data_IF_911035537185
#
_entry.id   IF_911035537185
#
_cell.length_a   1.000
_cell.length_b   1.000
_cell.length_c   1.000
_cell.angle_alpha   90.00
_cell.angle_beta   90.00
_cell.angle_gamma   90.00
#
_symmetry.space_group_name_H-M   'P 1'
#
loop_
_entity.id
_entity.type
_entity.pdbx_description
1 polymer ?
#
# COMPACT_ATOMS: atom_id res chain seq x y z
N UNK A 1 34.29 24.78 -31.69
CA UNK A 1 33.23 24.74 -31.33
C UNK A 1 32.74 26.15 -32.02
N UNK A 2 31.79 26.73 -32.72
CA UNK A 2 31.09 27.72 -33.01
C UNK A 2 29.32 27.44 -32.56
N UNK A 3 29.22 28.17 -31.68
CA UNK A 3 28.23 28.69 -31.14
C UNK A 3 27.37 29.62 -32.24
N UNK A 4 26.11 29.37 -33.17
CA UNK A 4 25.03 30.37 -33.86
C UNK A 4 24.30 30.35 -33.12
N UNK A 5 24.21 31.55 -32.97
CA UNK A 5 22.81 32.53 -32.00
C UNK A 5 21.79 32.74 -33.36
N UNK A 6 20.61 32.13 -33.34
CA UNK A 6 19.50 32.69 -34.60
C UNK A 6 18.62 33.80 -33.68
N UNK A 7 18.19 34.78 -33.41
CA UNK A 7 17.79 36.01 -33.34
C UNK A 7 16.96 35.57 -35.13
N UNK A 8 15.33 35.63 -34.49
CA UNK A 8 14.13 35.90 -35.31
C UNK A 8 13.28 36.63 -34.89
N UNK A 9 12.29 37.76 -35.70
CA UNK A 9 12.07 38.84 -35.47
C UNK A 9 10.59 39.03 -34.73
N UNK A 10 10.49 39.92 -34.16
CA UNK A 10 8.80 40.12 -33.20
C UNK A 10 7.69 40.83 -34.84
N UNK A 11 6.94 40.25 -35.09
CA UNK A 11 5.88 40.81 -35.85
C UNK A 11 4.53 41.40 -35.41
N UNK A 12 3.54 42.16 -35.92
CA UNK A 12 3.37 43.08 -34.94
C UNK A 12 1.48 42.95 -35.04
N UNK A 13 0.92 43.77 -34.38
CA UNK A 13 -0.12 44.24 -34.03
C UNK A 13 -0.80 43.84 -35.45
N UNK A 14 -2.03 43.16 -35.52
CA UNK A 14 -3.38 43.73 -36.47
C UNK A 14 -4.26 43.56 -35.26
N UNK A 15 -5.01 44.73 -35.03
CA UNK A 15 -6.12 44.81 -34.05
C UNK A 15 -7.14 44.39 -35.53
N UNK A 16 -8.40 43.87 -35.30
CA UNK A 16 -9.41 43.95 -36.27
C UNK A 16 -10.47 44.19 -35.22
N UNK A 17 -11.24 45.45 -35.43
CA UNK A 17 -12.46 45.49 -34.93
C UNK A 17 -13.51 44.94 -35.73
N UNK A 18 -14.37 43.54 -35.31
CA UNK A 18 -15.19 43.30 -36.48
C UNK A 18 -16.43 43.48 -34.78
N UNK A 19 -17.34 45.01 -35.39
CA UNK A 19 -18.64 44.72 -35.10
C UNK A 19 -19.28 44.10 -35.16
N UNK A 20 -19.87 43.31 -34.37
CA UNK A 20 -21.62 41.93 -35.15
C UNK A 20 -22.47 41.44 -34.01
N UNK A 21 -23.10 41.65 -33.72
CA UNK A 21 -24.42 40.66 -33.89
C UNK A 21 -24.83 40.58 -32.48
N UNK A 22 -25.83 40.99 -31.71
CA UNK A 22 -26.66 40.55 -30.72
C UNK A 22 -26.82 39.21 -31.14
N UNK A 23 -26.54 38.78 -30.12
CA UNK A 23 -27.07 36.55 -29.72
C UNK A 23 -28.14 36.87 -27.96
N UNK A 24 -29.06 36.82 -28.62
CA UNK A 24 -29.64 36.82 -26.82
C UNK A 24 -29.10 34.91 -26.03
N UNK A 25 -28.19 35.61 -25.46
CA UNK A 25 -27.73 34.64 -24.61
C UNK A 25 -28.84 34.22 -23.40
N UNK A 26 -29.11 33.03 -23.81
CA UNK A 26 -30.49 32.71 -23.09
C UNK A 26 -28.95 32.07 -21.61
N UNK A 27 -29.78 32.65 -20.54
CA UNK A 27 -28.98 32.47 -19.28
C UNK A 27 -29.17 30.99 -18.70
N UNK A 28 -28.50 30.20 -19.34
CA UNK A 28 -28.22 28.50 -19.13
C UNK A 28 -27.77 29.02 -16.96
N UNK A 29 -28.47 28.59 -16.22
CA UNK A 29 -28.16 28.57 -15.04
C UNK A 29 -27.13 27.45 -14.91
N UNK A 30 -25.84 27.44 -15.31
CA UNK A 30 -25.14 26.64 -14.77
C UNK A 30 -25.22 26.35 -13.62
N UNK A 31 -26.28 25.54 -12.98
CA UNK A 31 -26.21 24.72 -11.48
C UNK A 31 -25.59 24.02 -11.52
N UNK A 32 -24.05 24.71 -10.71
CA UNK A 32 -22.64 23.82 -10.28
C UNK A 32 -23.63 23.02 -9.24
N UNK A 33 -23.61 22.03 -9.60
CA UNK A 33 -23.67 21.04 -8.72
C UNK A 33 -22.43 20.74 -8.12
N UNK A 34 -22.71 21.14 -6.93
CA UNK A 34 -21.33 21.03 -5.97
C UNK A 34 -20.98 19.70 -6.07
N UNK A 35 -20.48 19.15 -6.41
CA UNK A 35 -19.43 17.93 -5.87
C UNK A 35 -19.32 18.16 -4.64
N UNK A 36 -20.14 17.81 -3.42
CA UNK A 36 -19.56 17.75 -2.50
C UNK A 36 -18.33 16.84 -2.39
N UNK A 37 -16.85 17.89 -1.90
CA UNK A 37 -16.05 17.18 -1.61
C UNK A 37 -15.96 15.31 -1.15
N UNK A 38 -15.52 14.97 -1.66
CA UNK A 38 -15.93 13.27 -1.41
C UNK A 38 -15.21 13.33 0.00
N UNK A 39 -15.97 13.11 1.18
CA UNK A 39 -15.49 13.20 2.37
C UNK A 39 -14.81 11.96 3.07
N UNK A 40 -13.51 12.07 3.08
CA UNK A 40 -12.98 10.87 3.20
C UNK A 40 -12.94 10.65 5.11
N UNK A 41 -13.23 9.58 5.73
CA UNK A 41 -13.22 9.69 7.05
C UNK A 41 -12.62 8.05 7.38
N UNK A 42 -11.48 8.67 8.59
CA UNK A 42 -10.78 7.42 9.22
C UNK A 42 -11.95 6.22 9.32
N UNK A 43 -11.54 5.03 8.77
CA UNK A 43 -11.89 3.47 9.78
C UNK A 43 -10.94 3.33 10.30
N UNK A 44 -11.64 2.68 11.73
CA UNK A 44 -10.93 1.85 12.79
C UNK A 44 -10.47 0.77 12.37
N UNK A 45 -9.80 -0.12 13.71
CA UNK A 45 -9.15 -1.47 12.77
C UNK A 45 -9.68 -2.31 14.01
N UNK A 46 -10.34 -3.39 14.07
CA UNK A 46 -10.53 -4.43 14.94
C UNK A 46 -9.33 -5.14 14.75
N UNK A 47 -8.88 -5.48 16.01
CA UNK A 47 -7.37 -6.27 16.34
C UNK A 47 -8.69 -7.77 16.59
N UNK A 48 -8.56 -8.50 15.42
CA UNK A 48 -8.82 -9.94 15.12
C UNK A 48 -8.26 -11.19 15.49
N UNK A 49 -7.14 -10.82 15.45
CA UNK A 49 -6.20 -11.88 15.64
C UNK A 49 -5.01 -12.24 17.12
N UNK A 50 -4.33 -13.09 17.40
CA UNK A 50 -3.38 -13.50 18.22
C UNK A 50 -1.96 -13.13 17.31
N UNK A 51 -0.93 -13.10 17.62
CA UNK A 51 0.23 -13.62 16.24
C UNK A 51 0.35 -15.10 16.04
N UNK A 52 -0.08 -14.75 14.83
CA UNK A 52 -0.03 -15.92 13.59
C UNK A 52 1.40 -16.46 13.59
N UNK A 53 1.71 -17.36 14.24
CA UNK A 53 2.97 -18.12 13.42
C UNK A 53 3.06 -18.31 12.17
N UNK A 54 4.05 -18.05 11.32
CA UNK A 54 3.75 -18.63 9.80
C UNK A 54 4.53 -19.93 9.68
N UNK A 55 4.28 -20.57 9.12
CA UNK A 55 4.75 -21.83 8.92
C UNK A 55 6.40 -22.21 8.46
N UNK A 56 7.44 -22.92 9.10
CA UNK A 56 8.67 -22.57 8.57
C UNK A 56 8.82 -24.25 8.14
N UNK A 57 9.37 -24.68 7.18
CA UNK A 57 10.11 -25.77 6.73
C UNK A 57 9.18 -27.03 5.67
N UNK A 58 8.68 -25.63 5.00
CA UNK A 58 8.25 -26.26 3.70
C UNK A 58 8.25 -25.51 2.47
N UNK A 59 8.53 -25.94 1.01
CA UNK A 59 9.36 -25.16 0.01
C UNK A 59 8.73 -23.85 -0.38
N UNK A 60 7.54 -23.97 0.14
CA UNK A 60 7.26 -22.35 0.26
C UNK A 60 6.82 -21.87 1.97
N UNK A 61 7.04 -21.02 1.98
CA UNK A 61 5.97 -20.16 3.26
C UNK A 61 5.64 -19.46 2.80
N UNK A 62 4.35 -19.38 3.48
CA UNK A 62 3.09 -18.41 3.22
C UNK A 62 2.64 -18.07 4.54
N UNK A 63 2.78 -16.35 4.92
CA UNK A 63 2.56 -15.72 5.90
C UNK A 63 1.15 -15.21 5.32
N UNK A 64 -0.37 -16.07 6.05
CA UNK A 64 -1.55 -14.97 5.29
C UNK A 64 -2.46 -14.41 6.40
N UNK A 65 -3.13 -13.43 6.59
CA UNK A 65 -4.06 -13.23 7.27
C UNK A 65 -5.25 -14.04 6.82
N UNK A 66 -6.31 -14.32 7.75
CA UNK A 66 -7.76 -15.00 7.16
C UNK A 66 -8.83 -14.02 6.40
N UNK A 67 -9.39 -14.32 5.76
CA UNK A 67 -10.45 -13.65 4.69
C UNK A 67 -11.04 -12.63 5.94
N UNK A 68 -10.74 -11.61 4.62
CA UNK A 68 -11.70 -10.39 5.27
C UNK A 68 -10.77 -9.66 6.33
N UNK A 69 -9.52 -10.08 6.51
CA UNK A 69 -8.70 -9.45 7.05
C UNK A 69 -7.23 -8.76 6.41
N UNK A 70 -6.26 -7.59 7.06
CA UNK A 70 -5.31 -7.18 6.59
C UNK A 70 -4.41 -7.47 7.64
N UNK A 71 -3.30 -7.64 6.90
CA UNK A 71 -1.62 -7.51 7.77
C UNK A 71 -1.82 -6.04 8.08
N UNK A 72 -1.84 -5.82 9.79
CA UNK A 72 -1.34 -4.51 10.61
C UNK A 72 0.18 -4.76 11.43
N UNK A 73 0.68 -5.86 11.04
CA UNK A 73 1.70 -6.35 11.42
C UNK A 73 2.50 -7.38 11.74
N UNK A 74 4.28 -7.07 12.02
CA UNK A 74 5.03 -8.46 11.73
C UNK A 74 5.57 -8.49 12.80
N UNK A 75 6.00 -9.64 13.16
CA UNK A 75 7.34 -10.23 14.56
C UNK A 75 7.61 -10.69 14.10
N UNK A 76 9.01 -10.54 14.45
CA UNK A 76 10.28 -11.58 13.48
C UNK A 76 10.96 -11.93 15.01
N UNK A 77 10.87 -13.47 15.64
CA UNK A 77 11.53 -13.84 16.53
C UNK A 77 12.65 -14.59 16.28
N UNK A 78 13.80 -14.64 16.48
CA UNK A 78 15.06 -15.28 16.34
C UNK A 78 15.03 -16.18 16.53
N UNK A 79 15.76 -17.62 15.89
CA UNK A 79 15.50 -18.82 16.57
C UNK A 79 17.44 -18.56 16.14
N UNK A 80 17.66 -19.95 16.68
CA UNK A 80 19.53 -20.43 16.35
C UNK A 80 19.87 -20.25 14.94
N UNK A 81 20.43 -19.04 14.59
CA UNK A 81 20.63 -19.01 13.23
C UNK A 81 19.19 -18.39 12.56
N UNK A 82 19.85 -17.47 11.67
CA UNK A 82 18.75 -16.57 10.87
C UNK A 82 17.74 -17.81 10.04
N UNK A 83 18.26 -18.60 9.46
CA UNK A 83 17.64 -19.81 8.46
C UNK A 83 16.20 -20.30 9.55
N UNK A 84 16.32 -20.02 10.71
CA UNK A 84 15.31 -20.60 11.65
C UNK A 84 14.02 -19.80 12.07
N UNK A 85 14.35 -18.56 12.04
CA UNK A 85 13.77 -17.35 12.95
C UNK A 85 12.49 -17.13 12.93
N UNK A 86 11.43 -17.27 13.68
CA UNK A 86 10.01 -17.77 13.64
C UNK A 86 9.57 -16.16 13.17
N UNK A 87 8.87 -16.32 11.68
CA UNK A 87 7.79 -15.17 11.14
C UNK A 87 6.37 -15.35 11.93
N UNK A 88 5.79 -13.77 12.28
CA UNK A 88 4.67 -13.91 12.75
C UNK A 88 3.95 -12.41 12.21
N UNK A 89 2.64 -12.68 11.58
CA UNK A 89 1.89 -11.70 11.51
C UNK A 89 0.77 -11.20 11.72
N UNK A 90 -0.11 -10.03 12.41
CA UNK A 90 -0.93 -9.52 13.01
C UNK A 90 -1.93 -9.34 12.06
N UNK A 91 -3.75 -10.02 12.17
CA UNK A 91 -4.33 -9.29 11.49
C UNK A 91 -5.07 -8.37 12.46
N UNK A 92 -5.64 -7.51 11.45
CA UNK A 92 -7.19 -7.08 11.89
C UNK A 92 -7.88 -6.95 10.43
N UNK A 93 -9.49 -6.27 11.48
CA UNK A 93 -10.77 -6.02 10.56
C UNK A 93 -11.26 -5.01 10.23
N UNK A 94 -11.25 -4.13 8.87
CA UNK A 94 -11.59 -2.60 9.09
C UNK A 94 -13.25 -2.62 10.07
N UNK A 95 -13.15 -2.04 10.83
CA UNK A 95 -14.38 -1.58 11.75
C UNK A 95 -15.34 -0.99 10.42
N UNK A 96 -16.06 -1.20 9.63
CA UNK A 96 -17.00 -0.62 9.27
C UNK A 96 -18.23 -0.28 10.00
N UNK A 97 -18.83 0.32 9.84
CA UNK A 97 -20.02 0.68 10.58
C UNK A 97 -21.60 0.73 9.81
N UNK A 98 -22.51 1.21 10.44
CA UNK A 98 -23.79 1.08 9.93
C UNK A 98 -24.06 1.94 8.78
N UNK A 99 -23.40 2.49 7.96
CA UNK A 99 -23.46 3.32 6.83
C UNK A 99 -22.88 2.73 5.12
N UNK A 100 -24.12 2.01 4.64
CA UNK A 100 -23.99 1.38 3.26
C UNK A 100 -23.30 2.54 2.11
N UNK A 101 -22.23 1.19 1.32
CA UNK A 101 -21.56 2.16 0.02
C UNK A 101 -20.65 3.19 0.47
N UNK A 102 -19.52 2.17 0.32
CA UNK A 102 -17.99 2.61 1.27
C UNK A 102 -17.01 1.55 0.12
N UNK A 103 -16.10 2.51 -0.97
CA UNK A 103 -14.92 1.96 -1.16
C UNK A 103 -14.51 2.09 0.15
N UNK A 104 -13.67 1.22 0.82
CA UNK A 104 -12.90 0.80 1.46
C UNK A 104 -11.14 0.92 1.52
N UNK A 105 -10.33 1.57 0.97
CA UNK A 105 -9.18 1.84 0.42
C UNK A 105 -8.18 2.31 1.45
N UNK A 106 -7.27 2.14 1.35
CA UNK A 106 -5.35 2.52 2.07
C UNK A 106 -5.41 4.32 1.49
N UNK A 107 -5.76 5.41 2.19
CA UNK A 107 -5.59 6.24 1.88
C UNK A 107 -4.62 7.33 2.56
N UNK A 108 -5.12 8.47 2.28
CA UNK A 108 -3.96 9.58 3.27
C UNK A 108 -2.61 9.95 3.08
N UNK A 109 -1.73 9.90 3.90
CA UNK A 109 -0.07 10.02 3.78
C UNK A 109 0.22 8.96 4.55
N UNK A 110 0.67 7.71 3.96
CA UNK A 110 1.47 6.62 4.48
C UNK A 110 2.43 7.33 5.63
N UNK A 111 2.43 6.52 7.02
CA UNK A 111 3.60 6.77 7.89
C UNK A 111 4.62 5.45 7.53
N UNK A 112 5.48 5.48 7.30
CA UNK A 112 7.03 4.78 7.70
C UNK A 112 6.87 3.71 8.80
N UNK A 113 7.95 2.59 9.54
CA UNK A 113 7.94 2.09 10.30
C UNK A 113 9.55 3.09 10.54
N UNK A 114 9.97 2.87 11.55
CA UNK A 114 11.56 2.88 12.09
C UNK A 114 12.18 1.60 11.31
N UNK A 115 13.22 1.75 11.06
CA UNK A 115 14.05 0.21 10.31
C UNK A 115 13.84 -0.81 11.61
N UNK A 116 13.65 -2.05 11.16
CA UNK A 116 13.55 -2.83 12.24
C UNK A 116 15.10 -3.90 11.60
N UNK A 117 16.15 -3.91 12.63
CA UNK A 117 17.23 -4.66 12.41
C UNK A 117 17.21 -6.10 12.58
N UNK A 118 17.41 -6.77 11.54
CA UNK A 118 16.93 -8.38 11.70
C UNK A 118 17.99 -9.17 12.48
N UNK A 119 18.22 -8.37 13.75
CA UNK A 119 20.26 -9.55 14.64
C UNK A 119 19.33 -10.69 15.08
N UNK A 120 20.26 -11.53 14.59
CA UNK A 120 20.27 -12.64 16.12
C UNK A 120 19.72 -12.11 17.20
N UNK A 121 18.98 -12.77 17.76
CA UNK A 121 18.40 -12.77 19.26
C UNK A 121 17.61 -12.13 19.93
N UNK A 122 17.22 -11.24 19.33
CA UNK A 122 16.64 -9.49 19.81
C UNK A 122 14.90 -10.03 19.16
N UNK A 123 14.24 -10.30 19.33
CA UNK A 123 12.48 -10.04 18.88
C UNK A 123 12.17 -8.71 18.61
N UNK A 124 11.67 -8.66 17.09
CA UNK A 124 11.52 -7.51 16.68
C UNK A 124 9.78 -7.53 16.30
N UNK A 125 9.23 -6.26 16.69
CA UNK A 125 7.91 -6.15 16.56
C UNK A 125 7.52 -5.01 15.57
N UNK A 126 6.60 -4.92 15.00
CA UNK A 126 6.49 -3.87 14.45
C UNK A 126 4.59 -3.70 13.94
N UNK A 127 3.82 -2.86 14.42
CA UNK A 127 2.28 -2.69 14.42
C UNK A 127 2.12 -1.66 13.28
N UNK A 128 1.22 -0.90 12.15
CA UNK A 128 0.41 -0.21 11.82
C UNK A 128 -0.32 0.33 12.74
N UNK A 129 -1.06 0.08 13.80
CA UNK A 129 -1.99 0.52 14.77
C UNK A 129 -3.13 0.53 14.01
N UNK A 130 -3.88 1.41 13.91
CA UNK A 130 -4.69 1.36 12.84
C UNK A 130 -4.80 1.23 11.42
N UNK A 131 -3.50 0.84 10.68
CA UNK A 131 -3.87 1.35 9.48
C UNK A 131 -3.17 -0.29 8.87
N UNK A 132 -3.86 -0.30 7.94
CA UNK A 132 -3.15 -1.96 7.10
C UNK A 132 -2.08 -1.32 6.76
N UNK A 133 -1.06 -2.59 6.57
CA UNK A 133 0.39 -2.55 5.76
C UNK A 133 0.25 -2.27 4.56
N UNK A 134 1.03 -1.16 3.62
CA UNK A 134 0.31 -1.40 2.18
C UNK A 134 1.99 -1.41 1.27
N UNK A 135 3.24 -1.21 1.81
CA UNK A 135 4.39 -1.40 1.32
C UNK A 135 5.61 -2.70 2.51
N UNK A 136 6.51 -2.83 1.84
CA UNK A 136 7.86 -3.18 2.83
C UNK A 136 8.73 -2.88 2.00
N UNK A 137 9.81 -2.46 2.27
CA UNK A 137 10.86 -2.18 1.89
C UNK A 137 12.05 -3.08 2.50
N UNK A 138 13.06 -3.73 2.63
CA UNK A 138 14.15 -4.61 3.14
C UNK A 138 15.50 -4.27 2.13
N UNK A 139 16.24 -4.31 3.03
CA UNK A 139 17.94 -3.53 2.60
C UNK A 139 18.81 -5.07 3.43
N UNK A 140 19.90 -4.91 2.90
CA UNK A 140 20.92 -5.84 3.64
C UNK A 140 20.80 -7.51 3.12
N UNK A 141 21.97 -7.73 3.46
CA UNK A 141 21.56 -9.46 3.22
C UNK A 141 20.81 -10.06 4.26
N UNK A 142 19.94 -11.02 3.90
CA UNK A 142 19.18 -11.76 5.07
C UNK A 142 19.74 -12.90 5.80
N UNK A 143 21.05 -13.58 5.05
CA UNK A 143 21.81 -13.76 6.19
C UNK A 143 22.41 -13.45 7.01
N UNK A 144 23.22 -12.23 7.06
CA UNK A 144 24.05 -11.65 8.20
C UNK A 144 23.64 -10.58 8.38
N UNK A 145 23.03 -9.20 7.87
CA UNK A 145 22.09 -8.07 8.55
C UNK A 145 21.78 -7.90 7.23
N UNK A 146 19.67 -7.72 7.85
CA UNK A 146 19.09 -6.82 6.56
C UNK A 146 17.96 -6.48 7.45
N UNK A 147 17.77 -5.28 7.40
CA UNK A 147 16.73 -4.29 7.90
C UNK A 147 15.58 -4.24 6.97
N UNK A 148 14.44 -3.91 7.82
CA UNK A 148 13.01 -4.04 6.96
C UNK A 148 12.47 -2.94 7.52
N UNK A 149 11.85 -2.43 6.62
CA UNK A 149 10.85 -1.36 6.96
C UNK A 149 9.27 -1.27 6.18
N UNK A 150 8.53 -0.99 7.11
CA UNK A 150 6.69 -1.03 6.79
C UNK A 150 6.48 0.38 6.36
N UNK A 151 5.07 0.25 5.66
CA UNK A 151 4.31 1.60 5.48
C UNK A 151 2.93 1.06 5.85
N UNK A 152 2.48 2.23 6.44
CA UNK A 152 1.20 2.18 6.61
C UNK A 152 0.40 2.94 5.80
N UNK A 153 -0.95 2.81 5.80
CA UNK A 153 -2.19 4.27 5.94
C UNK A 153 -3.51 3.97 6.10
N UNK A 154 -3.84 4.49 6.62
CA UNK A 154 -5.64 4.81 6.98
C UNK A 154 -6.53 4.14 6.13
N UNK A 155 -7.14 3.21 6.69
CA UNK A 155 -8.00 3.26 5.97
C UNK A 155 -9.46 3.98 5.82
N UNK A 156 -9.52 4.86 4.55
CA UNK A 156 -10.51 5.44 3.95
C UNK A 156 -11.90 5.20 3.30
N UNK A 157 -13.01 5.66 4.01
CA UNK A 157 -14.37 5.93 3.27
C UNK A 157 -14.42 6.74 2.15
N UNK A 158 -14.90 6.81 1.08
CA UNK A 158 -15.72 7.59 0.22
C UNK A 158 -16.92 7.80 0.54
N UNK A 159 -17.82 8.76 0.51
CA UNK A 159 -19.14 8.73 1.19
C UNK A 159 -20.33 7.90 0.17
N UNK A 160 -21.56 7.48 0.85
CA UNK A 160 -23.13 7.96 0.44
C UNK A 160 -23.87 6.89 0.79
N UNK A 161 -25.34 7.00 1.19
CA UNK A 161 -25.82 7.33 2.04
C UNK A 161 -26.34 6.55 3.73
N UNK A 162 -27.03 6.80 4.44
CA UNK A 162 -27.45 6.24 5.77
C UNK A 162 -28.40 5.01 5.74
N UNK A 163 -27.37 4.41 6.26
CA UNK A 163 -28.96 3.32 7.16
C UNK A 163 -29.23 2.20 7.49
N UNK A 164 -27.46 1.28 6.78
CA UNK A 164 -27.67 -0.34 6.98
C UNK A 164 -26.11 -0.74 7.46
N UNK A 165 -26.56 -1.66 7.99
CA UNK A 165 -25.04 -2.64 8.67
C UNK A 165 -23.90 -2.72 7.59
N UNK A 166 -22.85 -2.51 7.24
CA UNK A 166 -21.98 -2.77 6.57
C UNK A 166 -20.71 -3.63 7.44
N UNK A 167 -20.16 -4.54 6.12
CA UNK A 167 -19.11 -5.57 6.42
C UNK A 167 -17.84 -5.06 5.39
N UNK A 168 -16.61 -5.22 5.46
CA UNK A 168 -15.66 -5.22 4.56
C UNK A 168 -15.55 -6.43 3.76
N UNK A 169 -15.86 -6.46 2.19
CA UNK A 169 -15.58 -7.41 1.93
C UNK A 169 -14.53 -8.13 0.82
N UNK A 170 -13.59 -8.69 0.84
CA UNK A 170 -12.47 -8.92 -0.57
C UNK A 170 -13.61 -8.91 -1.56
N UNK A 171 -12.99 -7.95 -2.50
CA UNK A 171 -13.51 -7.12 -3.76
C UNK A 171 -12.13 -7.98 -4.95
N UNK A 172 -10.94 -8.20 -4.91
CA UNK A 172 -9.95 -8.57 -5.58
C UNK A 172 -9.32 -9.31 -4.75
N UNK A 173 -8.10 -9.73 -4.99
CA UNK A 173 -7.01 -10.74 -4.00
C UNK A 173 -5.85 -10.98 -5.82
N UNK A 174 -4.17 -10.14 -5.47
CA UNK A 174 -3.87 -10.41 -6.66
C UNK A 174 -2.13 -10.68 -5.66
N UNK A 175 -1.90 -11.48 -6.34
CA UNK A 175 -0.26 -12.17 -6.21
C UNK A 175 0.51 -11.09 -7.36
N UNK A 176 1.59 -10.33 -6.18
CA UNK A 176 2.74 -9.87 -7.20
C UNK A 176 3.47 -11.07 -7.87
N UNK A 177 4.31 -10.62 -9.01
CA UNK A 177 5.30 -11.50 -9.17
C UNK A 177 6.21 -11.68 -8.31
N UNK A 178 6.98 -12.67 -8.36
CA UNK A 178 7.87 -13.08 -7.47
C UNK A 178 9.06 -12.41 -7.65
N UNK A 179 9.84 -11.46 -6.46
CA UNK A 179 10.69 -10.47 -6.38
C UNK A 179 11.80 -11.22 -6.13
N UNK A 180 12.76 -11.02 -6.70
CA UNK A 180 14.04 -11.29 -6.15
C UNK A 180 15.15 -10.49 -6.13
N UNK A 181 15.15 -10.28 -4.68
CA UNK A 181 15.89 -8.87 -3.87
C UNK A 181 17.65 -8.93 -4.08
N UNK A 182 17.92 -10.09 -5.35
CA UNK A 182 19.36 -10.64 -5.21
C UNK A 182 19.69 -10.31 -6.12
N UNK A 183 20.87 -9.04 -6.09
CA UNK A 183 21.94 -8.24 -7.10
C UNK A 183 23.02 -8.45 -6.38
N UNK A 184 24.07 -9.02 -7.44
CA UNK A 184 25.96 -9.15 -7.00
C UNK A 184 26.05 -7.35 -7.35
N UNK A 185 26.51 -7.17 -6.33
CA UNK A 185 27.68 -5.79 -6.10
C UNK A 185 29.15 -6.10 -6.73
N UNK A 186 29.63 -4.80 -7.06
CA UNK A 186 30.80 -4.72 -8.09
C UNK A 186 31.90 -5.61 -7.32
N UNK A 187 32.05 -5.83 -5.50
CA UNK A 187 32.46 -6.42 -4.48
C UNK A 187 32.58 -7.57 -4.60
N UNK A 188 31.54 -8.23 -5.08
CA UNK A 188 30.93 -9.52 -5.03
C UNK A 188 30.56 -9.54 -4.22
N UNK A 189 29.87 -8.64 -3.00
CA UNK A 189 28.79 -8.96 -2.04
C UNK A 189 27.41 -9.28 -2.60
N UNK A 190 26.66 -10.18 -2.49
CA UNK A 190 25.73 -10.14 -2.53
C UNK A 190 24.11 -9.66 -1.64
N UNK A 191 23.79 -8.96 -2.56
CA UNK A 191 22.43 -7.67 -1.92
C UNK A 191 21.34 -8.45 -2.06
N UNK A 192 20.22 -8.31 -0.99
CA UNK A 192 18.93 -8.91 -1.28
C UNK A 192 18.22 -7.82 -0.73
N UNK A 193 18.23 -6.64 -1.39
CA UNK A 193 17.78 -5.40 -1.85
C UNK A 193 16.00 -5.49 -2.09
N UNK A 194 15.10 -5.20 -1.80
CA UNK A 194 13.95 -4.60 -2.48
C UNK A 194 12.52 -3.64 -1.92
N UNK A 195 11.93 -3.19 -2.78
CA UNK A 195 10.47 -2.24 -2.39
C UNK A 195 9.41 -3.07 -3.16
N UNK A 196 8.62 -3.26 -2.57
CA UNK A 196 6.80 -3.09 -2.71
C UNK A 196 6.22 -2.79 -2.26
N UNK A 197 5.54 -1.97 -3.45
CA UNK A 197 4.03 -1.18 -2.69
C UNK A 197 2.64 -1.50 -2.82
N UNK A 198 1.96 -2.17 -2.61
CA UNK A 198 0.99 -2.60 -3.09
C UNK A 198 0.05 -1.56 -3.93
N UNK A 199 -0.81 -1.84 -5.55
CA UNK A 199 -1.48 -0.78 -6.27
C UNK A 199 -2.36 -0.20 -5.59
N UNK A 200 -2.65 1.42 -5.80
CA UNK A 200 -3.53 1.72 -5.01
C UNK A 200 -4.63 1.76 -4.78
N UNK A 201 -4.98 1.41 -3.35
CA UNK A 201 -6.18 1.67 -2.96
C UNK A 201 -6.48 -0.21 -2.27
N UNK A 202 -5.18 -0.89 -2.42
CA UNK A 202 -5.10 -1.92 -1.63
C UNK A 202 -4.44 -1.86 -0.88
N UNK A 203 -4.08 -3.20 0.40
CA UNK A 203 -3.18 -3.43 0.92
C UNK A 203 -2.67 -4.84 0.98
N UNK A 204 -1.82 -4.86 1.63
CA UNK A 204 -0.90 -6.19 2.32
C UNK A 204 -1.90 -7.53 2.87
N UNK A 205 -2.05 -8.79 2.22
CA UNK A 205 -2.84 -9.72 3.07
C UNK A 205 -1.86 -10.80 3.58
N UNK A 206 -0.93 -11.12 2.21
CA UNK A 206 -0.31 -11.95 2.45
C UNK A 206 1.31 -12.26 1.97
N UNK A 207 2.09 -12.81 2.32
CA UNK A 207 3.50 -12.54 2.07
C UNK A 207 3.94 -14.09 2.05
N UNK A 208 4.40 -14.67 0.69
CA UNK A 208 5.00 -15.62 0.33
C UNK A 208 6.75 -15.35 -0.03
N UNK A 209 7.35 -16.51 0.78
CA UNK A 209 9.00 -16.66 0.52
C UNK A 209 9.21 -17.96 -0.24
N UNK A 210 9.61 -17.89 -1.12
CA UNK A 210 10.51 -19.41 -2.09
C UNK A 210 11.15 -19.93 -1.59
N UNK A 211 11.34 -21.48 -1.44
CA UNK A 211 12.43 -22.60 -1.24
C UNK A 211 13.09 -21.75 0.74
N UNK A 212 13.27 -20.07 0.94
CA UNK A 212 13.95 -20.05 2.14
C UNK A 212 13.37 -18.53 2.76
N UNK A 213 13.25 -18.43 3.92
CA UNK A 213 12.97 -17.63 4.63
C UNK A 213 13.90 -16.19 3.98
N UNK A 214 14.77 -16.10 3.26
CA UNK A 214 15.71 -15.13 2.88
C UNK A 214 15.72 -15.08 1.01
N UNK A 215 15.06 -15.54 0.58
CA UNK A 215 14.30 -16.20 -1.13
C UNK A 215 13.69 -15.45 -1.52
N UNK A 216 12.97 -15.84 -3.19
CA UNK A 216 12.72 -14.99 -3.72
C UNK A 216 11.14 -14.31 -2.96
N UNK A 217 10.50 -13.59 -2.86
CA UNK A 217 9.48 -13.17 -2.22
C UNK A 217 8.11 -12.71 -2.98
N UNK A 218 6.83 -12.82 -2.84
CA UNK A 218 6.10 -12.40 -3.40
C UNK A 218 4.88 -11.68 -2.47
N UNK A 219 4.09 -11.03 -2.87
CA UNK A 219 3.47 -10.21 -1.89
C UNK A 219 1.84 -10.62 -2.40
N UNK A 220 0.52 -10.85 -1.80
CA UNK A 220 -1.20 -10.37 -2.44
C UNK A 220 -1.22 -9.19 -1.37
N UNK A 221 -2.22 -8.03 -2.22
CA UNK A 221 -2.90 -7.09 -2.18
C UNK A 221 -3.66 -7.66 -2.47
N UNK A 222 -4.96 -7.13 -1.75
CA UNK A 222 -6.36 -6.89 -1.93
C UNK A 222 -6.69 -5.46 -1.65
N UNK A 223 -8.22 -5.60 -2.10
CA UNK A 223 -8.98 -3.99 -2.37
C UNK A 223 -10.12 -5.04 -1.54
N UNK A 224 -10.74 -4.11 -1.13
CA UNK A 224 -12.43 -4.43 -0.50
C UNK A 224 -13.43 -3.84 -0.40
N UNK A 225 -14.32 -3.80 -0.90
CA UNK A 225 -15.90 -3.89 -1.54
C UNK A 225 -16.43 -3.03 0.29
N UNK A 226 -17.12 -2.45 0.67
CA UNK A 226 -18.44 -2.62 1.48
C UNK A 226 -19.71 -3.43 0.86
N UNK A 227 -20.01 -4.46 1.42
CA UNK A 227 -21.02 -4.85 1.42
C UNK A 227 -22.34 -4.74 3.08
N UNK A 228 -23.55 -4.91 2.76
CA UNK A 228 -24.48 -4.96 3.56
C UNK A 228 -24.64 -6.30 3.74
N UNK A 229 -24.75 -6.46 5.50
CA UNK A 229 -24.74 -7.53 6.43
C UNK A 229 -25.73 -8.78 5.79
#
# INVERSE_FOLDING_TARGET
>A
MKLHIKKSPRSRLALVMVAGSLAVSSVIAVTWMNRAAASTVPIGMEDTSGWIQTSWGADREISRCPADQVMVGVKLTPAEGLRKSKNFVKCAQPALGDDDRVYVYPGGTPVASGWLDQVPDIPETFRCDQAPMIASLHLGDYQTKGESQYRCAPLVVESAPVGEQLVAKVADQRWSGWISAFQWEEDHTAQLDFEYTCPTGSAITAREHQKSPHGVVRFQCTTWKAESR
#
